data_IF_721898110035
#
_entry.id   IF_721898110035
#
_cell.length_a   1.000
_cell.length_b   1.000
_cell.length_c   1.000
_cell.angle_alpha   90.00
_cell.angle_beta   90.00
_cell.angle_gamma   90.00
#
_symmetry.space_group_name_H-M   'P 1'
#
loop_
_entity.id
_entity.type
_entity.pdbx_description
1 polymer ?
#
# COMPACT_ATOMS: atom_id res chain seq x y z
N UNK A 1 37.85 -15.74 36.86
CA UNK A 1 36.80 -15.90 36.77
C UNK A 1 36.82 -16.26 35.02
N UNK A 2 36.47 -17.45 35.22
CA UNK A 2 37.25 -17.56 33.13
C UNK A 2 35.42 -16.90 32.68
N UNK A 3 35.09 -16.49 31.52
CA UNK A 3 34.05 -15.16 30.62
C UNK A 3 33.56 -16.74 30.16
N UNK A 4 32.27 -16.67 30.55
CA UNK A 4 31.32 -17.75 29.90
C UNK A 4 31.63 -17.63 28.30
N UNK A 5 31.69 -18.90 27.86
CA UNK A 5 31.44 -19.30 26.31
C UNK A 5 30.16 -18.63 26.04
N UNK A 6 30.20 -18.22 25.08
CA UNK A 6 28.70 -17.12 24.40
C UNK A 6 28.03 -18.32 23.60
N UNK A 7 26.77 -18.42 23.75
CA UNK A 7 25.82 -19.52 23.35
C UNK A 7 25.52 -19.07 21.94
N UNK A 8 26.47 -19.28 21.57
CA UNK A 8 25.86 -18.52 19.45
C UNK A 8 24.87 -19.14 19.21
N UNK A 9 24.15 -20.64 19.63
CA UNK A 9 22.86 -21.35 19.46
C UNK A 9 21.92 -20.28 19.22
N UNK A 10 21.35 -19.58 19.93
CA UNK A 10 20.46 -18.75 19.80
C UNK A 10 19.36 -18.03 18.37
N UNK A 11 20.91 -17.93 17.95
CA UNK A 11 20.57 -17.08 16.67
C UNK A 11 19.59 -17.27 15.63
N UNK A 12 19.72 -18.94 15.53
CA UNK A 12 18.99 -18.98 13.97
C UNK A 12 17.73 -20.36 15.01
N UNK A 13 16.92 -20.06 15.60
CA UNK A 13 15.67 -20.95 15.45
C UNK A 13 14.49 -19.38 14.77
N UNK A 14 14.45 -20.06 13.76
CA UNK A 14 13.35 -19.98 12.47
C UNK A 14 12.20 -20.08 13.15
N UNK A 15 11.37 -18.72 13.05
CA UNK A 15 10.45 -18.49 14.51
C UNK A 15 9.55 -18.55 12.97
N UNK A 16 8.69 -19.53 12.72
CA UNK A 16 8.28 -20.35 11.44
C UNK A 16 7.07 -18.42 11.48
N UNK A 17 6.83 -17.50 10.54
CA UNK A 17 6.55 -16.46 11.03
C UNK A 17 4.62 -16.65 10.86
N UNK A 18 4.35 -17.56 10.40
CA UNK A 18 3.08 -18.11 10.42
C UNK A 18 2.62 -18.58 11.58
N UNK A 19 3.48 -18.55 12.92
CA UNK A 19 2.78 -19.25 14.16
C UNK A 19 2.70 -18.26 15.06
N UNK A 20 2.85 -17.12 14.65
CA UNK A 20 2.36 -16.01 15.38
C UNK A 20 1.46 -14.76 14.95
N UNK A 21 0.45 -15.64 13.86
CA UNK A 21 -0.25 -14.34 13.56
C UNK A 21 -0.94 -13.63 14.41
N UNK A 22 -1.24 -12.51 14.31
CA UNK A 22 -1.63 -10.96 14.97
C UNK A 22 -3.10 -10.43 14.31
N UNK A 23 -4.20 -10.94 14.08
CA UNK A 23 -4.87 -10.22 12.98
C UNK A 23 -5.54 -9.37 13.69
N UNK A 24 -5.64 -9.13 15.24
CA UNK A 24 -6.52 -8.54 15.84
C UNK A 24 -5.34 -6.92 15.88
N UNK A 25 -4.20 -7.16 15.87
CA UNK A 25 -2.82 -5.98 15.79
C UNK A 25 -3.24 -5.30 14.72
N UNK A 26 -3.10 -6.63 13.28
CA UNK A 26 -3.16 -6.06 11.81
C UNK A 26 -4.40 -5.24 11.35
N UNK A 27 -5.64 -6.02 12.03
CA UNK A 27 -6.68 -5.14 11.58
C UNK A 27 -6.75 -3.76 12.25
N UNK A 28 -6.57 -3.33 13.41
CA UNK A 28 -5.91 -2.35 13.64
C UNK A 28 -5.21 -1.39 13.23
N UNK A 29 -3.98 -1.82 12.73
CA UNK A 29 -2.86 -0.99 12.32
C UNK A 29 -4.00 -0.67 11.27
N UNK A 30 -4.70 -1.46 10.28
CA UNK A 30 -5.01 -1.23 8.83
C UNK A 30 -6.41 0.21 8.90
N UNK A 31 -6.80 -0.09 10.24
CA UNK A 31 -7.70 0.77 10.86
C UNK A 31 -7.23 2.24 11.05
N UNK A 32 -6.40 2.58 11.68
CA UNK A 32 -5.70 3.42 11.65
C UNK A 32 -4.79 4.46 10.39
N UNK A 33 -4.01 3.45 9.59
CA UNK A 33 -3.62 3.75 8.38
C UNK A 33 -4.99 4.33 7.39
N UNK A 34 -5.73 4.29 7.78
CA UNK A 34 -7.08 4.78 7.03
C UNK A 34 -7.96 6.61 7.63
N UNK A 35 -7.58 6.25 9.12
CA UNK A 35 -8.32 6.90 9.79
C UNK A 35 -7.14 7.98 10.04
N UNK A 36 -6.32 7.87 10.83
CA UNK A 36 -5.76 8.72 11.02
C UNK A 36 -3.75 8.39 10.65
N UNK A 37 -3.27 8.09 9.68
CA UNK A 37 -1.89 7.52 9.50
C UNK A 37 -0.70 7.88 10.55
N UNK A 38 -0.89 9.14 11.01
CA UNK A 38 0.06 9.91 11.98
C UNK A 38 0.21 8.82 13.03
N UNK A 39 -0.95 8.43 13.58
CA UNK A 39 -1.12 7.81 14.70
C UNK A 39 -0.52 6.05 14.28
N UNK A 40 -0.67 5.60 13.56
CA UNK A 40 0.13 4.42 13.13
C UNK A 40 2.08 4.84 12.89
N UNK A 41 1.83 5.39 12.34
CA UNK A 41 3.56 5.18 11.97
C UNK A 41 4.26 6.07 13.47
N UNK A 42 3.59 6.69 14.17
CA UNK A 42 4.36 6.76 15.50
C UNK A 42 3.98 5.60 16.41
N UNK A 43 3.15 4.63 16.64
CA UNK A 43 3.89 3.33 17.15
C UNK A 43 4.54 2.41 16.45
N UNK A 44 5.12 2.21 14.60
CA UNK A 44 5.82 1.78 14.32
C UNK A 44 7.60 2.65 14.59
N UNK A 45 7.43 3.61 15.34
CA UNK A 45 8.63 4.22 15.55
C UNK A 45 8.61 3.58 17.35
N UNK A 46 7.92 2.86 18.60
CA UNK A 46 8.50 2.90 19.24
C UNK A 46 8.31 1.09 19.03
N UNK A 47 7.63 0.83 17.46
CA UNK A 47 8.24 -0.86 17.76
C UNK A 47 9.85 -0.72 17.61
N UNK A 48 9.78 -0.41 16.46
CA UNK A 48 11.74 -0.38 16.00
C UNK A 48 12.73 0.00 17.45
N UNK A 49 12.11 0.57 18.82
CA UNK A 49 12.71 0.74 19.78
C UNK A 49 12.89 -0.57 20.82
N UNK A 50 12.17 -1.40 20.35
CA UNK A 50 12.11 -2.59 20.72
C UNK A 50 12.46 -3.75 20.08
N UNK A 51 12.29 -3.94 19.49
CA UNK A 51 12.76 -5.18 17.54
C UNK A 51 13.86 -4.21 16.86
N UNK A 52 14.44 -3.49 17.45
CA UNK A 52 15.27 -2.94 16.55
C UNK A 52 15.26 -3.06 14.89
N UNK A 53 13.93 -3.58 14.46
CA UNK A 53 13.91 -3.78 12.76
C UNK A 53 12.63 -2.66 12.15
N UNK A 54 12.79 -2.07 11.61
CA UNK A 54 11.96 -1.20 10.14
C UNK A 54 10.67 -2.09 9.58
N UNK A 55 11.28 -3.46 8.84
CA UNK A 55 10.24 -4.23 8.39
C UNK A 55 9.39 -4.90 9.48
N UNK A 56 8.38 -5.88 9.13
CA UNK A 56 7.52 -6.08 9.90
C UNK A 56 8.20 -7.48 9.35
N UNK A 57 7.52 -8.87 10.18
CA UNK A 57 8.03 -10.11 10.41
C UNK A 57 7.44 -10.80 10.24
N UNK A 58 6.01 -10.53 10.73
CA UNK A 58 4.69 -11.59 10.05
C UNK A 58 4.30 -10.94 8.91
N UNK A 59 3.28 -12.25 7.77
CA UNK A 59 2.76 -11.73 7.12
C UNK A 59 1.23 -11.20 7.23
N UNK A 60 0.83 -11.17 8.14
CA UNK A 60 -0.83 -10.98 8.63
C UNK A 60 -1.39 -9.99 7.99
N UNK A 61 -0.86 -8.07 7.71
CA UNK A 61 -1.74 -7.75 6.68
C UNK A 61 -1.75 -7.85 5.56
N UNK A 62 -0.60 -8.56 5.11
CA UNK A 62 -0.30 -9.19 3.08
C UNK A 62 -1.69 -10.19 3.20
N UNK A 63 -2.15 -11.10 4.03
CA UNK A 63 -2.88 -12.14 4.14
C UNK A 63 -4.73 -11.18 4.40
N UNK A 64 -4.47 -10.57 5.35
CA UNK A 64 -5.60 -9.38 5.18
C UNK A 64 -6.31 -8.67 3.85
N UNK A 65 -4.54 -8.25 3.23
CA UNK A 65 -5.17 -7.17 1.82
C UNK A 65 -5.83 -8.09 1.02
N UNK A 66 -4.82 -9.66 0.87
CA UNK A 66 -5.40 -10.65 0.01
C UNK A 66 -6.96 -11.28 0.10
N UNK A 67 -6.89 -11.42 1.16
CA UNK A 67 -8.92 -11.43 1.67
C UNK A 67 -9.83 -10.48 1.42
N UNK A 68 -9.32 -9.12 1.61
CA UNK A 68 -10.03 -8.09 1.12
C UNK A 68 -10.40 -8.31 -0.48
N UNK A 69 -9.21 -8.59 -1.12
CA UNK A 69 -9.07 -8.50 -2.60
C UNK A 69 -9.96 -9.59 -2.80
N UNK A 70 -10.01 -10.86 -2.42
CA UNK A 70 -10.97 -12.06 -2.92
C UNK A 70 -12.25 -11.59 -2.72
N UNK A 71 -12.78 -10.99 -1.31
CA UNK A 71 -14.48 -10.51 -1.36
C UNK A 71 -14.80 -9.20 -2.12
N UNK A 72 -13.62 -8.42 -2.43
CA UNK A 72 -14.08 -7.30 -3.47
C UNK A 72 -14.26 -8.09 -5.08
N UNK A 73 -13.44 -8.96 -5.45
CA UNK A 73 -13.80 -10.10 -6.64
C UNK A 73 -14.91 -10.87 -6.38
N UNK A 74 -15.09 -11.13 -4.86
CA UNK A 74 -16.86 -11.96 -5.07
C UNK A 74 -17.43 -10.96 -5.86
N UNK A 75 -17.93 -9.42 -5.13
CA UNK A 75 -18.66 -8.66 -5.31
C UNK A 75 -18.53 -8.26 -6.99
N UNK A 76 -17.50 -8.19 -7.37
CA UNK A 76 -17.15 -7.89 -9.03
C UNK A 76 -17.66 -9.05 -9.95
N UNK A 77 -17.77 -10.61 -9.40
CA UNK A 77 -18.03 -11.36 -9.79
C UNK A 77 -19.67 -11.70 -9.85
N UNK A 78 -20.13 -11.11 -9.43
CA UNK A 78 -21.42 -10.97 -8.87
C UNK A 78 -22.23 -10.01 -10.03
N UNK A 79 -21.54 -9.14 -9.72
CA UNK A 79 -22.22 -7.44 -10.55
C UNK A 79 -22.11 -8.28 -11.78
N UNK A 80 -21.07 -8.60 -12.51
CA UNK A 80 -20.93 -9.21 -13.94
C UNK A 80 -21.17 -10.46 -14.58
N UNK A 81 -22.03 -11.21 -13.37
CA UNK A 81 -22.36 -12.41 -13.62
C UNK A 81 -21.85 -13.81 -14.05
N UNK A 82 -19.83 -13.53 -13.55
CA UNK A 82 -19.04 -14.17 -14.01
C UNK A 82 -18.78 -16.05 -13.60
N UNK A 83 -19.45 -16.18 -12.68
CA UNK A 83 -19.54 -17.46 -12.22
C UNK A 83 -18.74 -17.44 -11.05
N UNK A 84 -18.66 -19.12 -10.91
CA UNK A 84 -17.63 -19.32 -9.96
C UNK A 84 -15.84 -19.46 -10.26
N UNK A 85 -16.05 -19.86 -11.51
CA UNK A 85 -14.83 -19.99 -12.12
C UNK A 85 -14.32 -18.60 -12.43
N UNK A 86 -15.40 -17.66 -12.91
CA UNK A 86 -14.66 -16.54 -13.36
C UNK A 86 -14.34 -15.56 -11.93
N UNK A 87 -14.98 -15.54 -10.76
CA UNK A 87 -14.62 -15.07 -9.37
C UNK A 87 -13.53 -15.76 -8.96
N UNK A 88 -12.93 -16.97 -9.22
CA UNK A 88 -11.61 -17.45 -9.01
C UNK A 88 -10.72 -16.95 -9.75
N UNK A 89 -10.89 -16.73 -10.88
CA UNK A 89 -10.20 -16.19 -11.67
C UNK A 89 -9.69 -14.92 -11.74
N UNK A 90 -10.69 -13.90 -11.38
CA UNK A 90 -10.84 -12.58 -10.73
C UNK A 90 -9.98 -12.38 -9.52
N UNK A 91 -9.74 -13.07 -8.60
CA UNK A 91 -9.65 -13.26 -6.82
C UNK A 91 -7.78 -13.46 -7.11
N UNK A 92 -7.80 -14.20 -8.25
CA UNK A 92 -6.49 -14.51 -8.51
C UNK A 92 -5.93 -13.47 -9.24
N UNK A 93 -6.16 -13.24 -10.31
CA UNK A 93 -5.35 -11.59 -11.49
C UNK A 93 -5.49 -10.41 -10.13
N UNK A 94 -6.30 -10.17 -9.56
CA UNK A 94 -6.45 -8.82 -8.74
C UNK A 94 -5.03 -9.37 -7.43
N UNK A 95 -5.04 -10.56 -6.68
CA UNK A 95 -4.08 -11.16 -5.97
C UNK A 95 -2.78 -10.64 -6.59
N UNK A 96 -2.51 -11.72 -7.73
CA UNK A 96 -1.10 -11.35 -8.42
C UNK A 96 -0.89 -10.45 -9.04
N UNK A 97 -1.52 -9.82 -9.84
CA UNK A 97 -1.11 -8.65 -11.12
C UNK A 97 -1.67 -7.30 -10.61
N UNK A 98 -2.47 -6.99 -9.68
CA UNK A 98 -3.08 -5.67 -9.50
C UNK A 98 -2.69 -5.84 -8.04
N UNK A 99 -2.41 -6.17 -6.63
CA UNK A 99 -1.80 -6.34 -5.51
C UNK A 99 0.24 -6.72 -5.92
N UNK A 100 0.44 -8.06 -5.65
CA UNK A 100 1.59 -8.11 -6.00
C UNK A 100 2.75 -7.61 -6.71
N UNK A 101 2.12 -7.85 -7.86
CA UNK A 101 3.29 -7.27 -9.36
C UNK A 101 3.41 -5.85 -9.09
N UNK A 102 2.23 -4.71 -9.07
CA UNK A 102 2.50 -3.90 -8.53
C UNK A 102 2.97 -3.42 -7.36
N UNK A 103 2.70 -4.21 -6.32
CA UNK A 103 3.97 -4.49 -4.87
C UNK A 103 5.21 -4.12 -5.42
N UNK A 104 5.28 -5.36 -5.97
CA UNK A 104 7.05 -5.52 -6.35
C UNK A 104 7.24 -4.38 -7.33
N UNK A 105 7.02 -3.77 -8.12
CA UNK A 105 6.69 -3.02 -8.98
C UNK A 105 7.56 -1.58 -8.22
N UNK A 106 6.43 -0.92 -7.86
CA UNK A 106 6.50 0.47 -6.62
C UNK A 106 7.49 0.41 -5.51
N UNK A 107 7.91 -1.08 -4.95
CA UNK A 107 8.78 -1.28 -4.00
C UNK A 107 9.81 -0.61 -4.34
N UNK A 108 10.07 -1.73 -5.13
CA UNK A 108 11.16 -1.30 -6.03
C UNK A 108 11.89 -0.15 -6.69
N UNK A 109 11.33 0.77 -6.98
CA UNK A 109 10.79 2.01 -7.68
C UNK A 109 11.00 2.60 -6.19
N UNK A 110 10.37 3.29 -5.33
CA UNK A 110 10.79 3.80 -3.71
C UNK A 110 11.98 3.37 -3.33
N UNK A 111 12.88 2.00 -3.05
CA UNK A 111 13.81 1.54 -2.57
C UNK A 111 14.71 2.19 -2.79
N UNK A 112 14.70 1.95 -4.83
CA UNK A 112 16.12 2.89 -5.59
C UNK A 112 16.14 4.21 -5.15
N UNK A 113 14.67 4.80 -5.45
CA UNK A 113 14.79 6.30 -4.98
C UNK A 113 14.91 6.87 -3.75
N UNK A 114 14.79 6.11 -2.53
CA UNK A 114 15.18 6.69 -1.37
C UNK A 114 16.55 6.45 -1.50
N UNK A 115 17.17 5.47 -1.36
CA UNK A 115 18.25 4.93 -1.28
C UNK A 115 19.59 6.11 -2.16
N UNK A 116 19.21 6.29 -3.13
CA UNK A 116 19.73 7.15 -4.43
C UNK A 116 19.74 8.40 -3.97
N UNK A 117 18.08 8.57 -3.50
CA UNK A 117 17.99 10.44 -3.30
C UNK A 117 17.59 10.80 -2.10
N UNK A 118 17.17 9.90 -1.13
CA UNK A 118 15.94 10.51 -0.43
C UNK A 118 17.01 10.47 1.22
N UNK A 119 18.01 9.27 1.08
CA UNK A 119 18.94 8.71 2.20
C UNK A 119 20.45 10.06 1.98
N UNK A 120 20.89 10.04 3.46
CA UNK A 120 21.95 11.22 3.62
C UNK A 120 23.62 10.83 2.72
N UNK A 121 23.54 11.40 1.84
CA UNK A 121 25.12 11.12 1.32
C UNK A 121 26.26 10.59 2.26
N UNK A 122 27.07 9.71 2.11
CA UNK A 122 28.14 9.13 2.74
C UNK A 122 29.35 9.85 3.00
N UNK A 123 29.20 11.01 2.43
CA UNK A 123 30.42 11.88 2.61
C UNK A 123 30.34 12.81 3.61
N UNK A 124 29.19 13.34 4.07
CA UNK A 124 28.72 14.03 5.43
C UNK A 124 29.38 13.41 6.58
N UNK A 125 30.98 14.11 7.46
CA UNK A 125 31.72 13.89 8.23
C UNK A 125 30.97 12.94 9.53
N UNK A 126 30.36 12.32 9.89
CA UNK A 126 29.60 11.56 10.61
C UNK A 126 29.88 9.52 10.43
N UNK A 127 30.27 9.44 11.63
CA UNK A 127 30.22 8.01 11.85
C UNK A 127 29.37 7.51 12.02
N UNK A 128 28.41 7.06 11.48
CA UNK A 128 26.80 6.71 11.32
C UNK A 128 27.33 5.39 10.56
N UNK A 129 27.01 4.35 10.48
CA UNK A 129 26.74 3.11 9.58
C UNK A 129 25.63 3.45 8.86
N UNK A 130 26.19 3.64 7.28
CA UNK A 130 25.07 3.73 6.19
C UNK A 130 24.28 2.95 6.02
N UNK A 131 23.46 4.12 6.92
CA UNK A 131 21.86 3.73 6.89
C UNK A 131 21.00 3.50 5.71
N UNK A 132 20.61 1.91 5.13
CA UNK A 132 19.76 2.33 4.02
C UNK A 132 18.26 1.24 4.35
N UNK A 133 17.07 2.15 3.48
CA UNK A 133 16.35 1.59 3.30
C UNK A 133 16.44 0.48 2.95
N UNK A 134 15.43 -0.57 4.12
CA UNK A 134 15.38 -1.74 3.56
C UNK A 134 14.17 -2.32 2.35
N UNK A 135 14.46 -3.40 1.85
CA UNK A 135 13.41 -3.11 0.41
C UNK A 135 12.10 -4.07 1.35
N UNK A 136 12.09 -4.79 2.37
CA UNK A 136 11.17 -5.42 2.82
C UNK A 136 10.13 -4.27 3.52
N UNK A 137 10.66 -3.27 3.90
CA UNK A 137 10.46 -2.36 4.46
C UNK A 137 9.63 -0.95 3.43
N UNK A 138 9.89 -0.91 2.35
CA UNK A 138 9.60 -0.32 1.40
C UNK A 138 8.05 -1.29 0.44
N UNK A 139 8.02 -2.65 0.75
CA UNK A 139 7.00 -3.51 0.52
C UNK A 139 6.13 -2.85 1.35
N UNK A 140 6.35 -3.12 2.65
CA UNK A 140 5.64 -2.93 4.15
C UNK A 140 4.54 -1.03 3.51
N UNK A 141 5.49 -0.46 3.13
CA UNK A 141 4.91 1.00 2.60
C UNK A 141 3.83 0.75 1.66
N UNK A 142 4.32 0.15 0.53
CA UNK A 142 3.10 -0.31 -0.17
C UNK A 142 1.91 -0.75 -0.03
N UNK A 143 2.37 -2.09 0.99
CA UNK A 143 0.82 -2.78 1.47
C UNK A 143 -0.22 -1.63 2.11
N UNK A 144 0.61 -0.88 3.41
CA UNK A 144 -0.34 -0.19 3.82
C UNK A 144 -0.87 1.31 3.01
N UNK A 145 -0.27 1.75 2.24
CA UNK A 145 -0.59 2.72 1.55
C UNK A 145 -1.85 2.01 0.37
N UNK A 146 -1.40 0.71 0.22
CA UNK A 146 -2.31 -0.20 -0.93
C UNK A 146 -3.79 -0.27 -0.44
N UNK A 147 -3.69 -0.34 1.15
CA UNK A 147 -5.30 -0.55 2.30
C UNK A 147 -6.50 0.54 1.55
N UNK A 148 -6.39 1.47 1.43
CA UNK A 148 -6.74 2.98 1.04
C UNK A 148 -7.77 2.78 -0.54
N UNK A 149 -6.40 2.21 -1.32
CA UNK A 149 -6.84 2.10 -2.32
C UNK A 149 -8.05 0.83 -2.85
N UNK A 150 -8.09 -0.37 -2.09
CA UNK A 150 -8.74 -1.48 -1.93
C UNK A 150 -9.65 -0.90 -0.95
N UNK A 151 -10.41 -0.16 -0.05
CA UNK A 151 -11.44 0.61 0.49
C UNK A 151 -11.83 1.38 -0.57
N UNK A 152 -11.86 2.36 -0.78
CA UNK A 152 -12.19 3.25 -2.28
C UNK A 152 -12.54 2.62 -3.72
N UNK A 153 -11.64 1.77 -4.42
CA UNK A 153 -11.47 1.83 -5.71
C UNK A 153 -11.86 0.17 -5.97
N UNK A 154 -11.99 -0.76 -5.00
CA UNK A 154 -12.38 -2.28 -4.86
C UNK A 154 -13.68 -2.58 -4.18
N UNK A 155 -13.84 -1.50 -3.22
CA UNK A 155 -15.02 -1.22 -2.12
C UNK A 155 -16.12 -0.53 -2.44
N UNK A 156 -15.75 0.72 -2.05
CA UNK A 156 -16.59 1.53 -2.17
C UNK A 156 -17.24 1.67 -3.80
N UNK A 157 -16.36 1.55 -4.48
CA UNK A 157 -16.75 1.76 -5.97
C UNK A 157 -17.63 0.54 -6.36
N UNK A 158 -17.14 -0.40 -5.59
CA UNK A 158 -17.94 -1.52 -6.25
C UNK A 158 -19.59 -1.17 -5.54
N UNK A 159 -19.60 -0.60 -4.57
CA UNK A 159 -21.28 -0.22 -4.45
C UNK A 159 -21.68 1.14 -5.37
N UNK A 160 -21.12 1.76 -5.51
CA UNK A 160 -21.50 3.40 -6.80
C UNK A 160 -21.22 2.64 -7.49
N UNK A 161 -20.57 1.86 -8.55
CA UNK A 161 -20.45 1.37 -9.65
C UNK A 161 -21.92 1.50 -10.81
N UNK A 162 -23.09 1.39 -10.10
CA UNK A 162 -24.26 1.69 -11.13
C UNK A 162 -24.40 3.35 -11.32
N UNK A 163 -23.63 3.84 -10.36
CA UNK A 163 -24.08 5.28 -10.41
C UNK A 163 -22.93 6.04 -10.95
N UNK A 164 -21.77 6.02 -10.82
CA UNK A 164 -20.58 6.44 -10.87
C UNK A 164 -20.19 6.40 -13.23
N UNK A 165 -20.77 5.56 -13.32
CA UNK A 165 -20.78 4.83 -15.28
C UNK A 165 -21.73 5.40 -15.86
N UNK A 166 -22.57 6.66 -14.83
CA UNK A 166 -23.22 6.82 -15.81
C UNK A 166 -22.94 8.27 -16.56
N UNK A 167 -23.60 8.78 -18.20
CA UNK A 167 -22.81 9.92 -18.93
C UNK A 167 -23.29 11.48 -17.74
N UNK A 168 -23.71 11.56 -16.81
CA UNK A 168 -23.92 12.45 -16.11
C UNK A 168 -22.54 13.12 -15.50
N UNK A 169 -22.40 14.72 -15.89
CA UNK A 169 -21.18 15.11 -14.99
C UNK A 169 -20.11 14.89 -14.07
N UNK A 170 -21.85 15.32 -13.14
CA UNK A 170 -21.80 14.90 -11.75
C UNK A 170 -21.33 13.47 -11.27
N UNK A 171 -21.57 12.51 -11.96
CA UNK A 171 -20.83 11.09 -11.81
C UNK A 171 -19.68 11.04 -12.26
N UNK A 172 -19.09 12.00 -13.24
CA UNK A 172 -18.11 11.64 -13.92
C UNK A 172 -16.99 12.49 -12.65
N UNK A 173 -17.74 13.51 -11.90
CA UNK A 173 -16.77 14.81 -10.93
C UNK A 173 -16.70 13.56 -9.21
N UNK A 174 -17.96 13.09 -8.98
CA UNK A 174 -17.80 12.09 -8.03
C UNK A 174 -16.94 10.96 -8.23
N UNK A 175 -17.24 10.07 -9.20
CA UNK A 175 -15.89 9.42 -9.95
C UNK A 175 -14.82 9.40 -9.52
N UNK A 176 -14.78 10.45 -10.77
CA UNK A 176 -12.83 10.48 -10.30
C UNK A 176 -12.21 11.58 -9.32
N UNK A 177 -13.34 12.26 -8.51
CA UNK A 177 -12.83 12.38 -6.85
C UNK A 177 -12.85 11.49 -5.92
N UNK A 178 -13.12 9.87 -6.04
CA UNK A 178 -12.92 9.24 -5.55
C UNK A 178 -11.63 8.57 -5.93
N UNK A 179 -11.25 8.23 -7.13
CA UNK A 179 -9.63 8.05 -7.39
C UNK A 179 -8.86 9.47 -7.03
N UNK A 180 -9.29 10.16 -7.19
CA UNK A 180 -8.42 11.26 -6.52
C UNK A 180 -7.96 11.14 -5.27
N UNK A 181 -9.02 10.75 -4.40
CA UNK A 181 -8.31 10.82 -3.01
C UNK A 181 -7.78 9.59 -2.64
N UNK A 182 -8.11 8.31 -3.51
CA UNK A 182 -7.74 7.20 -3.37
C UNK A 182 -6.09 7.34 -3.53
N UNK A 183 -5.91 8.03 -4.62
CA UNK A 183 -4.44 8.05 -5.08
C UNK A 183 -3.68 9.08 -3.94
N UNK A 184 -4.12 9.69 -4.22
CA UNK A 184 -3.91 11.14 -2.80
C UNK A 184 -3.28 10.97 -1.36
N UNK A 185 -4.19 9.59 -0.86
CA UNK A 185 -4.09 8.46 -0.15
C UNK A 185 -3.04 7.98 0.37
N UNK A 186 -2.57 7.42 -0.70
CA UNK A 186 -1.63 6.32 -0.92
C UNK A 186 -0.15 6.83 -1.06
N UNK A 187 -0.29 8.30 -1.81
CA UNK A 187 0.85 8.81 -1.76
C UNK A 187 1.40 9.43 -0.32
N UNK A 188 0.20 10.26 0.28
CA UNK A 188 0.55 10.74 1.75
C UNK A 188 1.00 9.48 2.69
N UNK A 189 0.58 8.28 2.84
CA UNK A 189 0.60 6.71 3.23
C UNK A 189 2.43 6.68 3.10
N UNK A 190 2.29 6.70 1.46
CA UNK A 190 3.50 6.43 1.34
C UNK A 190 4.95 7.53 1.85
N UNK A 191 4.70 8.64 2.01
CA UNK A 191 5.36 10.07 2.30
C UNK A 191 5.59 9.46 4.09
N UNK A 192 4.67 9.34 4.77
CA UNK A 192 4.50 9.15 6.16
C UNK A 192 5.55 7.73 6.62
N UNK A 193 5.56 6.60 5.56
CA UNK A 193 5.87 5.50 6.07
C UNK A 193 8.04 5.79 5.93
N UNK A 194 8.02 6.56 4.66
CA UNK A 194 9.54 7.09 4.32
C UNK A 194 10.20 8.06 5.22
N UNK A 195 9.36 9.52 5.93
CA UNK A 195 9.57 10.18 6.90
C UNK A 195 9.60 9.97 8.06
N UNK A 196 8.99 8.68 8.48
CA UNK A 196 9.64 7.81 9.59
C UNK A 196 10.97 6.93 9.98
N UNK A 197 11.34 7.08 9.02
CA UNK A 197 13.09 6.82 9.18
C UNK A 197 14.11 7.68 9.01
N UNK A 198 14.63 8.02 10.46
CA UNK A 198 15.28 8.76 10.59
C UNK A 198 16.61 9.79 9.61
N UNK A 199 16.93 8.85 9.01
CA UNK A 199 17.95 8.55 8.29
C UNK A 199 17.73 9.34 6.25
N UNK A 200 16.45 9.27 6.72
CA UNK A 200 15.72 9.92 5.26
C UNK A 200 15.18 11.40 5.43
N UNK A 201 16.13 12.25 4.95
CA UNK A 201 15.50 13.81 4.89
C UNK A 201 14.59 14.22 4.12
N UNK A 202 14.63 14.18 2.70
CA UNK A 202 13.86 14.61 2.06
C UNK A 202 12.81 14.05 1.35
N UNK A 203 12.03 13.61 2.33
CA UNK A 203 10.79 12.52 2.15
C UNK A 203 9.56 13.32 1.34
N UNK A 204 10.02 14.75 1.79
CA UNK A 204 8.62 15.53 1.25
C UNK A 204 9.06 15.76 -0.39
N UNK A 205 10.20 15.27 -1.08
CA UNK A 205 10.15 14.87 -2.24
C UNK A 205 8.97 14.11 -2.79
N UNK A 206 8.89 13.12 -2.09
CA UNK A 206 7.45 12.01 -2.69
C UNK A 206 5.72 13.06 -2.76
N UNK A 207 5.82 13.69 -1.71
CA UNK A 207 5.09 14.63 -1.87
C UNK A 207 4.68 14.98 -3.70
N UNK A 208 5.58 15.63 -4.38
CA UNK A 208 5.71 16.60 -5.27
C UNK A 208 4.96 15.83 -6.49
N UNK A 209 4.38 14.21 -6.48
CA UNK A 209 3.69 13.33 -7.29
C UNK A 209 2.36 14.03 -6.76
N UNK A 210 1.81 14.79 -5.99
CA UNK A 210 0.56 14.67 -5.48
C UNK A 210 0.14 16.21 -6.35
N UNK A 211 0.60 16.92 -6.72
CA UNK A 211 0.07 18.45 -7.65
C UNK A 211 -0.36 17.51 -8.89
N UNK A 212 1.08 16.76 -9.31
CA UNK A 212 0.52 16.00 -11.17
C UNK A 212 -0.94 15.29 -10.76
N UNK A 213 -1.07 14.44 -9.90
CA UNK A 213 -2.32 13.92 -9.92
C UNK A 213 -3.61 14.81 -9.72
N UNK A 214 -3.61 15.89 -9.68
CA UNK A 214 -4.43 16.55 -9.28
C UNK A 214 -4.52 17.60 -10.43
N UNK A 215 -3.51 17.86 -11.43
CA UNK A 215 -3.93 18.35 -12.68
C UNK A 215 -4.36 17.06 -13.60
N UNK A 216 -3.88 15.77 -13.41
CA UNK A 216 -4.25 15.37 -14.22
C UNK A 216 -5.86 14.77 -13.64
N UNK A 217 -6.57 14.68 -12.78
CA UNK A 217 -7.79 15.05 -12.13
C UNK A 217 -8.93 16.27 -12.78
N UNK A 218 -7.84 17.46 -12.70
CA UNK A 218 -8.98 18.35 -13.72
C UNK A 218 -8.65 18.70 -15.05
N UNK A 219 -8.06 17.83 -15.96
CA UNK A 219 -8.24 17.31 -17.06
C UNK A 219 -9.33 16.16 -17.31
N UNK A 220 -9.41 14.71 -16.31
CA UNK A 220 -10.12 14.21 -16.59
C UNK A 220 -11.81 14.79 -16.17
N UNK A 221 -11.89 16.00 -15.26
CA UNK A 221 -13.65 16.43 -15.29
C UNK A 221 -13.78 17.45 -17.03
N UNK A 222 -12.97 17.51 -18.14
CA UNK A 222 -13.80 18.18 -19.10
C UNK A 222 -14.00 16.80 -19.87
N UNK A 223 -14.44 16.13 -19.64
CA UNK A 223 -15.29 14.88 -19.87
C UNK A 223 -15.28 13.22 -19.84
N UNK A 224 -14.23 13.02 -19.18
CA UNK A 224 -13.78 11.81 -19.08
C UNK A 224 -13.84 11.22 -17.93
N UNK A 225 -14.97 10.38 -17.62
CA UNK A 225 -15.19 9.64 -16.39
C UNK A 225 -14.27 8.38 -16.29
N UNK A 226 -13.22 8.07 -15.68
CA UNK A 226 -12.07 7.18 -15.03
C UNK A 226 -12.77 6.21 -14.54
N UNK A 227 -13.88 5.91 -13.57
CA UNK A 227 -14.39 4.88 -13.25
C UNK A 227 -14.86 4.31 -14.25
N UNK A 228 -15.47 4.39 -15.19
CA UNK A 228 -16.15 3.57 -16.55
C UNK A 228 -15.44 3.41 -17.40
N UNK A 229 -14.58 4.77 -17.42
CA UNK A 229 -13.00 3.62 -18.43
C UNK A 229 -12.34 2.68 -18.19
N UNK A 230 -12.30 2.74 -16.98
CA UNK A 230 -11.31 1.23 -16.07
C UNK A 230 -12.03 0.11 -15.90
N UNK A 231 -13.54 0.06 -15.83
CA UNK A 231 -13.96 -0.55 -15.58
C UNK A 231 -14.67 -1.39 -17.38
N UNK A 232 -14.61 -0.56 -18.28
CA UNK A 232 -15.23 -1.40 -19.60
C UNK A 232 -13.42 -1.68 -19.78
N UNK A 233 -12.42 -1.25 -19.29
CA UNK A 233 -11.06 -2.03 -19.50
C UNK A 233 -11.24 -3.42 -18.94
N UNK A 234 -11.03 -2.73 -17.74
CA UNK A 234 -11.03 -3.82 -16.42
C UNK A 234 -11.70 -5.33 -16.86
N UNK A 235 -12.94 -5.52 -17.40
CA UNK A 235 -13.68 -6.47 -17.52
C UNK A 235 -13.98 -7.01 -18.85
N UNK A 236 -13.54 -5.77 -19.84
CA UNK A 236 -13.73 -5.87 -21.10
C UNK A 236 -14.91 -5.99 -21.65
N UNK A 237 -15.66 -4.86 -20.94
CA UNK A 237 -17.45 -4.61 -21.25
C UNK A 237 -17.55 -3.15 -21.99
N UNK A 238 -18.78 -3.64 -22.52
CA UNK A 238 -19.42 -1.84 -22.86
C UNK A 238 -20.32 -1.55 -22.01
N UNK A 239 -19.93 -0.74 -21.01
CA UNK A 239 -21.14 -0.37 -20.02
C UNK A 239 -21.84 1.11 -20.16
#
# INVERSE_FOLDING_TARGET
MLPRPANYSSKYRRRNPLRNLNFNLALLQLFYLTISPRRFYRQLYYHKQTTNKWSRSDPTISIIVAGFLFISALGWSLSFKLGFSGWLKLGIKMLLIDYLAVAVLFSTLFWLLANKVLVHSPYSQSSIPSARVEWAYAFDVHTNGYFPIILLLYLLQLFLWPLLTRQEWICTFIGNTIYLVSFLHYIHITYLGYAALPFVIKSELLLTSAPLILIVYLVTLIGFNVPKATLEWYFNTSI
#
